data_IF_386274556970
#
_entry.id   IF_386274556970
#
_cell.length_a   1.000
_cell.length_b   1.000
_cell.length_c   1.000
_cell.angle_alpha   90.00
_cell.angle_beta   90.00
_cell.angle_gamma   90.00
#
_symmetry.space_group_name_H-M   'P 1'
#
loop_
_entity.id
_entity.type
_entity.pdbx_description
1 polymer ?
#
# COMPACT_ATOMS: atom_id res chain seq x y z
N UNK A 1 5.30 6.96 -26.04
CA UNK A 1 6.14 5.95 -24.82
C UNK A 1 6.46 7.13 -23.75
N UNK A 2 6.33 7.67 -22.96
CA UNK A 2 6.31 8.75 -21.82
C UNK A 2 8.13 8.92 -21.75
N UNK A 3 8.96 9.93 -21.20
CA UNK A 3 10.20 9.71 -20.50
C UNK A 3 9.95 9.01 -19.31
N UNK A 4 11.19 8.32 -19.01
CA UNK A 4 10.48 8.04 -17.30
C UNK A 4 11.25 8.75 -16.26
N UNK A 5 10.47 9.46 -15.99
CA UNK A 5 10.74 10.11 -14.23
C UNK A 5 11.45 9.72 -13.82
N UNK A 6 13.18 9.56 -13.76
CA UNK A 6 13.93 9.46 -12.68
C UNK A 6 14.27 10.34 -11.27
N UNK A 7 13.80 11.64 -11.91
CA UNK A 7 14.02 13.00 -11.05
C UNK A 7 13.20 12.32 -9.66
N UNK A 8 11.95 11.94 -9.69
CA UNK A 8 11.27 11.64 -8.38
C UNK A 8 11.93 10.94 -7.49
N UNK A 9 13.30 10.47 -7.69
CA UNK A 9 13.61 10.16 -6.30
C UNK A 9 14.20 10.89 -5.57
N UNK A 10 14.14 11.44 -4.73
CA UNK A 10 14.38 12.79 -3.87
C UNK A 10 16.33 13.12 -3.77
N UNK A 11 16.89 11.96 -3.89
CA UNK A 11 18.14 11.57 -4.01
C UNK A 11 18.82 11.17 -4.68
N UNK A 12 18.85 11.64 -6.23
CA UNK A 12 19.14 11.53 -7.33
C UNK A 12 19.83 9.92 -7.78
N UNK A 13 20.12 9.15 -6.63
CA UNK A 13 20.57 7.76 -6.32
C UNK A 13 20.22 6.98 -5.92
N UNK A 14 19.02 6.79 -6.56
CA UNK A 14 17.80 5.51 -6.41
C UNK A 14 17.71 4.75 -5.38
N UNK A 15 17.84 5.95 -4.01
CA UNK A 15 17.59 5.59 -2.99
C UNK A 15 16.38 6.36 -2.47
N UNK A 16 15.54 6.37 -2.89
CA UNK A 16 14.33 7.45 -3.04
C UNK A 16 13.42 6.30 -3.13
N UNK A 17 12.32 6.12 -2.40
CA UNK A 17 11.49 4.89 -2.30
C UNK A 17 10.19 5.24 -3.35
N UNK A 18 9.89 4.44 -4.14
CA UNK A 18 8.97 4.11 -5.27
C UNK A 18 9.17 3.07 -5.51
N UNK A 19 8.08 2.58 -6.94
CA UNK A 19 7.38 1.33 -7.14
C UNK A 19 8.85 0.75 -7.79
N UNK A 20 9.24 0.04 -6.66
CA UNK A 20 10.94 -1.01 -6.63
C UNK A 20 10.42 -2.61 -7.54
N UNK A 21 9.16 -2.85 -7.49
CA UNK A 21 8.63 -4.57 -8.49
C UNK A 21 7.42 -4.20 -8.70
N UNK A 22 7.12 -3.03 -8.94
CA UNK A 22 5.57 -2.53 -9.23
C UNK A 22 5.68 -1.62 -10.48
N UNK A 23 4.96 -1.98 -11.55
CA UNK A 23 4.76 -1.02 -13.30
C UNK A 23 3.10 -0.93 -13.22
N UNK A 24 2.77 0.12 -13.16
CA UNK A 24 1.39 0.79 -14.09
C UNK A 24 1.26 0.55 -15.22
N UNK A 25 0.43 0.04 -15.29
CA UNK A 25 0.84 -0.74 -17.29
C UNK A 25 -0.56 0.11 -17.58
N UNK A 26 -1.28 0.63 -17.11
CA UNK A 26 -2.72 1.85 -18.04
C UNK A 26 -3.75 1.16 -17.31
N UNK A 27 -4.88 2.39 -17.17
CA UNK A 27 -5.96 2.80 -17.07
C UNK A 27 -7.26 1.98 -17.73
N UNK A 28 -8.54 1.81 -17.00
CA UNK A 28 -9.54 1.21 -17.79
C UNK A 28 -10.72 2.05 -17.33
N UNK A 29 -12.05 2.27 -17.81
CA UNK A 29 -13.08 2.91 -17.60
C UNK A 29 -14.23 1.81 -17.38
N UNK A 30 -14.53 0.89 -16.65
CA UNK A 30 -15.54 -0.02 -16.57
C UNK A 30 -16.63 0.50 -15.75
N UNK A 31 -18.17 0.36 -16.38
CA UNK A 31 -19.20 0.82 -15.69
C UNK A 31 -19.27 1.90 -14.92
N UNK A 32 -18.59 3.17 -15.72
CA UNK A 32 -18.51 4.42 -14.99
C UNK A 32 -17.31 4.68 -14.42
N UNK A 33 -16.86 3.54 -13.60
CA UNK A 33 -15.45 3.37 -12.84
C UNK A 33 -13.98 2.95 -13.24
N UNK A 34 -13.46 3.94 -13.05
CA UNK A 34 -11.89 4.17 -12.94
C UNK A 34 -11.23 3.04 -12.38
N UNK A 35 -10.11 2.29 -12.94
CA UNK A 35 -9.65 1.34 -12.67
C UNK A 35 -8.07 1.72 -13.03
N UNK A 36 -6.88 1.84 -12.23
CA UNK A 36 -5.36 1.82 -12.42
C UNK A 36 -5.09 0.45 -11.99
N UNK A 37 -4.20 -0.14 -13.55
CA UNK A 37 -3.98 -1.65 -13.34
C UNK A 37 -2.51 -1.73 -13.43
N UNK A 38 -1.82 -2.26 -12.24
CA UNK A 38 -0.20 -2.13 -11.85
C UNK A 38 0.16 -3.84 -11.56
N UNK A 39 1.06 -4.19 -12.55
CA UNK A 39 1.82 -5.59 -12.29
C UNK A 39 3.04 -5.63 -11.13
N UNK A 40 2.44 -6.08 -10.57
CA UNK A 40 3.63 -6.86 -9.19
C UNK A 40 4.65 -7.51 -9.44
N UNK A 41 5.46 -7.53 -9.37
CA UNK A 41 6.63 -8.46 -9.71
C UNK A 41 7.31 -8.13 -11.17
N UNK A 42 6.65 -7.34 -11.94
CA UNK A 42 6.64 -7.08 -13.20
C UNK A 42 8.13 -6.92 -13.69
N UNK A 43 9.32 -6.35 -13.14
CA UNK A 43 10.56 -6.63 -13.25
C UNK A 43 11.35 -4.95 -12.38
N UNK A 44 12.38 -5.22 -12.49
CA UNK A 44 13.53 -4.03 -12.23
C UNK A 44 12.57 -2.73 -12.72
N UNK A 45 12.79 -1.31 -11.97
CA UNK A 45 12.35 -0.17 -12.01
C UNK A 45 13.76 0.55 -11.51
N UNK A 46 13.80 1.90 -11.64
CA UNK A 46 14.76 2.79 -11.14
C UNK A 46 14.41 2.85 -9.89
N UNK A 47 13.72 2.21 -9.13
CA UNK A 47 13.01 2.22 -7.45
C UNK A 47 13.47 1.10 -6.93
N UNK A 48 14.40 0.03 -7.79
CA UNK A 48 14.58 -1.32 -7.32
C UNK A 48 15.61 -1.20 -5.84
N UNK A 49 16.41 -0.71 -5.92
CA UNK A 49 17.22 -0.35 -4.86
C UNK A 49 18.29 -1.22 -5.09
N UNK A 50 18.89 -2.17 -6.12
CA UNK A 50 19.79 -3.12 -6.03
C UNK A 50 18.72 -4.61 -5.97
N UNK A 51 17.44 -4.58 -5.51
CA UNK A 51 16.45 -6.20 -5.79
C UNK A 51 16.13 -6.41 -7.21
N UNK A 52 15.62 -7.37 -7.18
CA UNK A 52 15.52 -8.07 -8.54
C UNK A 52 14.48 -7.63 -9.62
N UNK A 53 13.31 -6.61 -8.80
CA UNK A 53 12.48 -6.51 -9.17
C UNK A 53 11.55 -8.07 -9.25
N UNK A 54 11.02 -8.41 -8.66
CA UNK A 54 10.22 -9.78 -8.52
C UNK A 54 9.20 -9.82 -7.65
N UNK A 55 7.96 -10.42 -7.66
CA UNK A 55 7.51 -10.97 -6.47
C UNK A 55 7.74 -12.74 -7.27
N UNK A 56 7.24 -13.50 -5.54
CA UNK A 56 7.37 -15.15 -5.73
C UNK A 56 6.01 -15.64 -5.59
N UNK A 57 5.94 -16.86 -6.52
CA UNK A 57 4.39 -17.34 -6.36
C UNK A 57 3.70 -17.29 -4.80
N UNK A 58 4.33 -18.28 -4.14
CA UNK A 58 4.10 -17.53 -2.31
C UNK A 58 2.90 -16.06 -2.17
N UNK A 59 4.46 -14.93 -2.38
CA UNK A 59 3.57 -13.73 -2.21
C UNK A 59 2.52 -13.01 -2.77
N UNK A 60 2.40 -13.74 -3.79
CA UNK A 60 1.64 -13.84 -5.03
C UNK A 60 0.01 -14.29 -4.99
N UNK A 61 0.20 -15.33 -4.26
CA UNK A 61 -1.00 -16.18 -3.65
C UNK A 61 -1.75 -15.28 -2.80
N UNK A 62 -1.02 -15.25 -1.87
CA UNK A 62 -0.95 -15.24 -0.41
C UNK A 62 -2.15 -13.07 -0.89
N UNK A 63 -1.18 -12.18 -1.31
CA UNK A 63 -2.12 -11.43 -2.02
C UNK A 63 -3.06 -11.40 -2.75
N UNK A 64 -2.99 -12.40 -3.80
CA UNK A 64 -4.74 -12.69 -3.88
C UNK A 64 -5.73 -12.91 -3.25
N UNK A 65 -5.46 -13.88 -2.68
CA UNK A 65 -6.36 -14.42 -1.37
C UNK A 65 -6.56 -13.63 -0.40
N UNK A 66 -6.05 -12.78 -0.14
CA UNK A 66 -6.30 -11.54 0.74
C UNK A 66 -6.56 -10.59 0.21
N UNK A 67 -6.57 -9.30 -0.41
CA UNK A 67 -7.15 -8.84 -1.48
C UNK A 67 -8.83 -9.13 -1.41
N UNK A 68 -8.91 -10.23 -2.15
CA UNK A 68 -10.37 -10.61 -2.41
C UNK A 68 -11.30 -10.98 -1.57
N UNK A 69 -10.50 -11.55 -0.15
CA UNK A 69 -11.22 -11.90 0.96
C UNK A 69 -11.39 -10.71 1.97
N UNK A 70 -10.71 -9.92 1.78
CA UNK A 70 -10.77 -8.40 2.42
C UNK A 70 -11.97 -7.54 1.98
N UNK A 71 -11.75 -7.70 0.53
CA UNK A 71 -13.22 -7.26 -0.51
C UNK A 71 -14.89 -8.24 0.16
N UNK A 72 -14.62 -9.45 0.52
CA UNK A 72 -16.13 -10.23 0.59
C UNK A 72 -15.94 -9.49 2.03
N UNK A 73 -15.30 -9.61 2.57
CA UNK A 73 -15.45 -9.28 4.19
C UNK A 73 -15.61 -7.43 4.70
N UNK A 74 -16.41 -7.22 3.32
CA UNK A 74 -16.93 -5.42 3.16
C UNK A 74 -15.79 -4.83 4.08
N UNK A 75 -14.24 -4.65 4.02
CA UNK A 75 -12.94 -3.85 4.24
C UNK A 75 -12.58 -3.63 2.88
N UNK A 76 -12.56 -1.72 2.78
CA UNK A 76 -11.52 -1.40 1.83
C UNK A 76 -10.51 -2.08 1.38
N UNK A 77 -10.20 -2.42 0.33
CA UNK A 77 -8.95 -2.70 -0.46
C UNK A 77 -8.30 -2.59 -1.67
N UNK A 78 -7.57 -2.93 -2.13
CA UNK A 78 -7.20 -3.12 -3.64
C UNK A 78 -7.50 -4.54 -3.84
N UNK A 79 -7.64 -4.60 -5.26
CA UNK A 79 -8.23 -5.73 -6.01
C UNK A 79 -6.63 -6.40 -6.63
N UNK A 80 -6.94 -7.90 -6.90
CA UNK A 80 -6.48 -8.59 -7.52
C UNK A 80 -7.17 -9.31 -8.92
N UNK A 81 -6.89 -8.93 -10.07
CA UNK A 81 -7.35 -8.98 -10.80
C UNK A 81 -6.93 -10.41 -11.59
N UNK A 82 -5.32 -10.98 -12.01
CA UNK A 82 -5.12 -11.81 -12.27
C UNK A 82 -3.42 -12.48 -11.58
N UNK A 83 -3.44 -13.27 -11.42
CA UNK A 83 -1.96 -14.19 -10.96
C UNK A 83 -1.36 -14.90 -11.92
N UNK A 84 -0.41 -14.62 -12.70
CA UNK A 84 0.30 -15.54 -13.79
C UNK A 84 1.75 -15.86 -12.72
N UNK A 85 1.99 -17.57 -12.92
CA UNK A 85 3.50 -17.89 -13.00
C UNK A 85 4.18 -17.73 -14.39
N UNK A 86 5.84 -17.49 -14.03
CA UNK A 86 6.19 -17.61 -15.14
C UNK A 86 6.69 -19.06 -15.34
N UNK A 87 6.25 -19.17 -16.49
CA UNK A 87 6.68 -20.59 -17.52
C UNK A 87 8.24 -20.54 -17.72
N UNK A 88 9.31 -21.48 -17.64
CA UNK A 88 10.26 -21.71 -17.66
C UNK A 88 11.50 -21.32 -16.71
N UNK A 89 10.88 -21.54 -15.39
CA UNK A 89 12.02 -22.11 -14.13
C UNK A 89 12.79 -20.61 -13.86
N UNK A 90 12.10 -19.21 -13.99
CA UNK A 90 12.72 -18.45 -13.20
C UNK A 90 12.35 -18.15 -11.81
N UNK A 91 13.67 -18.56 -10.98
CA UNK A 91 13.20 -18.45 -9.34
C UNK A 91 14.38 -17.42 -8.69
N UNK A 92 13.34 -16.99 -7.69
CA UNK A 92 14.47 -15.07 -6.61
C UNK A 92 14.18 -16.10 -5.43
N UNK A 93 15.25 -15.56 -4.90
CA UNK A 93 15.44 -16.11 -3.50
C UNK A 93 15.33 -15.26 -2.43
N UNK A 94 14.25 -15.97 -1.59
CA UNK A 94 13.18 -15.50 -0.46
C UNK A 94 13.57 -15.59 0.43
N UNK A 95 13.24 -15.06 2.32
CA UNK A 95 13.59 -15.26 3.18
C UNK A 95 12.61 -16.84 3.48
N UNK A 96 12.49 -17.85 4.39
CA UNK A 96 11.89 -18.28 4.86
C UNK A 96 12.19 -19.28 6.28
N UNK A 97 10.81 -20.03 6.87
CA UNK A 97 11.04 -20.44 8.31
C UNK A 97 11.22 -22.30 7.87
N UNK A 98 12.27 -22.48 8.76
CA UNK A 98 12.45 -24.06 9.02
C UNK A 98 11.56 -24.40 9.34
N UNK A 99 11.58 -25.99 9.85
CA UNK A 99 10.16 -26.41 10.20
C UNK A 99 10.44 -26.55 11.79
N UNK A 100 11.56 -26.14 12.59
CA UNK A 100 11.85 -25.28 13.97
C UNK A 100 11.78 -24.40 14.32
N UNK A 101 11.24 -23.45 13.54
CA UNK A 101 10.95 -21.80 14.12
C UNK A 101 9.84 -21.33 13.01
N UNK A 102 8.67 -21.58 13.14
CA UNK A 102 7.59 -21.20 12.39
C UNK A 102 6.93 -20.12 12.17
N UNK A 103 6.72 -19.78 13.69
CA UNK A 103 6.10 -18.46 13.80
C UNK A 103 6.64 -16.70 14.26
N UNK A 104 8.14 -16.60 14.16
CA UNK A 104 8.70 -15.36 14.27
C UNK A 104 9.35 -14.91 13.13
N UNK A 105 10.86 -15.55 13.16
CA UNK A 105 11.68 -15.28 12.26
C UNK A 105 12.16 -16.05 11.10
N UNK A 106 12.29 -15.44 9.54
CA UNK A 106 12.84 -16.39 8.76
C UNK A 106 14.04 -16.75 9.06
N UNK A 107 14.70 -17.77 8.92
CA UNK A 107 16.40 -18.29 9.63
C UNK A 107 17.13 -19.01 8.21
N UNK A 108 16.05 -19.16 7.28
CA UNK A 108 16.96 -19.70 5.61
C UNK A 108 16.78 -19.12 4.64
N UNK A 109 16.96 -19.28 3.80
CA UNK A 109 16.96 -18.43 1.99
C UNK A 109 16.39 -19.62 1.68
N UNK A 110 15.40 -19.49 0.49
CA UNK A 110 14.93 -20.83 -0.67
C UNK A 110 14.15 -19.75 -2.00
N UNK A 111 14.95 -20.53 -2.87
CA UNK A 111 14.56 -20.06 -4.13
C UNK A 111 13.23 -20.76 -4.21
N UNK A 112 12.16 -19.66 -5.07
CA UNK A 112 10.86 -19.39 -5.10
C UNK A 112 10.72 -19.16 -6.75
N UNK A 113 9.42 -20.11 -7.51
CA UNK A 113 9.29 -19.22 -8.86
C UNK A 113 8.53 -17.87 -8.94
N UNK A 114 9.22 -17.29 -9.40
CA UNK A 114 8.64 -15.72 -10.06
C UNK A 114 7.01 -16.42 -10.45
N UNK A 115 6.20 -14.99 -9.83
CA UNK A 115 5.14 -14.71 -10.06
C UNK A 115 4.87 -12.99 -10.15
N UNK A 116 3.54 -12.90 -10.71
CA UNK A 116 3.12 -11.81 -11.27
C UNK A 116 1.77 -11.00 -10.80
N UNK A 117 1.66 -10.80 -9.97
CA UNK A 117 -0.15 -10.49 -9.89
C UNK A 117 -0.54 -8.75 -10.30
N UNK A 118 -1.51 -8.98 -10.74
CA UNK A 118 -1.87 -7.45 -11.46
C UNK A 118 -2.79 -7.07 -10.25
N UNK A 119 -2.63 -5.87 -9.43
CA UNK A 119 -3.25 -5.16 -8.47
C UNK A 119 -4.05 -3.91 -9.17
N UNK A 120 -5.78 -3.93 -8.81
CA UNK A 120 -6.11 -2.73 -9.15
C UNK A 120 -6.61 -1.76 -8.34
N UNK A 121 -7.04 -0.78 -8.54
CA UNK A 121 -7.22 0.29 -7.31
C UNK A 121 -7.76 1.57 -8.27
N UNK A 122 -8.51 2.80 -7.98
CA UNK A 122 -9.56 3.73 -8.31
C UNK A 122 -8.12 4.80 -8.43
N UNK A 123 -7.00 4.62 -7.76
CA UNK A 123 -5.52 4.91 -7.78
C UNK A 123 -4.21 4.90 -6.75
N UNK A 124 -2.78 5.05 -7.41
CA UNK A 124 -1.73 4.55 -6.80
C UNK A 124 -1.07 5.45 -6.19
N UNK A 125 -1.61 7.10 -5.79
CA UNK A 125 -0.34 8.14 -5.73
C UNK A 125 0.12 8.24 -4.64
N UNK A 126 1.65 9.03 -4.79
CA UNK A 126 2.66 9.29 -3.98
C UNK A 126 3.34 10.69 -4.63
N UNK A 127 3.44 11.39 -3.90
CA UNK A 127 4.22 13.07 -4.04
C UNK A 127 3.17 14.13 -3.98
N UNK A 128 3.70 15.48 -3.65
CA UNK A 128 3.29 16.39 -3.27
C UNK A 128 2.38 17.37 -4.01
N UNK A 129 2.39 18.87 -4.63
CA UNK A 129 1.19 19.56 -5.25
C UNK A 129 0.45 19.48 -6.61
N UNK A 130 1.31 18.79 -7.81
CA UNK A 130 0.30 18.48 -8.33
C UNK A 130 -0.24 16.85 -8.11
N UNK A 131 -0.05 16.26 -6.96
CA UNK A 131 -0.55 14.66 -6.74
C UNK A 131 -2.11 15.54 -5.90
N UNK A 132 -1.78 16.51 -5.00
CA UNK A 132 -2.68 16.61 -4.33
C UNK A 132 -4.16 17.33 -5.15
N UNK A 133 -3.46 18.15 -6.29
CA UNK A 133 -4.78 18.07 -7.22
C UNK A 133 -5.58 16.64 -7.80
N UNK A 134 -4.43 15.80 -8.27
CA UNK A 134 -4.72 14.49 -9.10
C UNK A 134 -5.27 13.89 -7.39
N UNK A 135 -5.36 14.03 -6.30
CA UNK A 135 -6.23 13.21 -5.37
C UNK A 135 -7.20 13.81 -4.87
N UNK A 136 -7.33 15.17 -5.52
CA UNK A 136 -9.00 15.50 -4.98
C UNK A 136 -9.34 15.00 -6.31
N UNK A 137 -9.08 14.79 -7.35
CA UNK A 137 -10.13 14.60 -8.66
C UNK A 137 -10.13 13.20 -8.77
N UNK A 138 -9.16 12.20 -8.15
CA UNK A 138 -9.70 10.82 -8.42
C UNK A 138 -10.05 10.04 -7.33
N UNK A 139 -9.87 10.79 -5.90
CA UNK A 139 -9.95 9.79 -4.73
C UNK A 139 -10.99 10.86 -3.96
N UNK A 140 -10.92 12.08 -4.05
CA UNK A 140 -12.09 12.98 -3.34
C UNK A 140 -12.68 13.61 -4.25
N UNK A 141 -13.39 13.74 -5.23
CA UNK A 141 -13.76 14.75 -6.39
C UNK A 141 -15.02 15.44 -5.56
N UNK A 142 -15.58 14.88 -4.69
CA UNK A 142 -16.95 16.10 -4.00
C UNK A 142 -16.11 16.79 -3.23
N UNK A 143 -14.66 17.07 -2.59
CA UNK A 143 -14.31 17.40 -1.42
C UNK A 143 -14.50 19.35 -2.09
N UNK A 144 -15.45 19.75 -1.96
CA UNK A 144 -15.65 21.48 -2.26
C UNK A 144 -15.40 21.97 -3.87
N UNK A 145 -15.94 21.36 -4.85
CA UNK A 145 -15.77 21.54 -6.17
C UNK A 145 -15.85 23.01 -6.35
N UNK A 146 -15.05 24.05 -6.90
CA UNK A 146 -14.98 25.19 -7.08
C UNK A 146 -14.30 26.20 -6.13
N UNK A 147 -13.96 25.34 -4.70
CA UNK A 147 -13.59 26.00 -3.80
C UNK A 147 -12.12 26.65 -4.26
N UNK A 148 -11.11 27.11 -3.27
CA UNK A 148 -9.79 27.49 -3.20
C UNK A 148 -9.29 26.22 -2.70
N UNK A 149 -7.74 25.94 -3.56
CA UNK A 149 -7.26 24.46 -3.04
C UNK A 149 -7.10 24.38 -1.64
N UNK A 150 -6.62 24.78 -0.74
CA UNK A 150 -6.22 25.16 0.77
C UNK A 150 -7.35 24.77 1.49
N UNK A 151 -8.73 25.23 0.68
CA UNK A 151 -9.90 24.59 1.70
C UNK A 151 -10.36 23.13 1.07
N UNK A 152 -10.34 22.86 -0.29
CA UNK A 152 -10.23 21.60 -0.78
C UNK A 152 -9.35 20.76 -0.37
N UNK A 153 -8.07 20.64 0.34
CA UNK A 153 -7.48 20.36 0.69
C UNK A 153 -7.92 19.85 2.48
N UNK A 154 -8.15 21.15 3.11
CA UNK A 154 -8.75 20.60 4.58
C UNK A 154 -9.80 19.93 5.02
N UNK A 155 -10.58 19.83 3.20
CA UNK A 155 -11.98 18.90 3.25
C UNK A 155 -11.39 17.62 2.84
N UNK A 156 -10.69 17.57 1.66
CA UNK A 156 -9.72 16.00 1.77
C UNK A 156 -9.16 15.26 2.97
N UNK A 157 -8.21 16.17 3.85
CA UNK A 157 -8.05 15.74 4.82
C UNK A 157 -8.41 15.22 5.84
N UNK A 158 -10.07 15.55 6.04
CA UNK A 158 -10.99 15.46 7.05
C UNK A 158 -11.70 13.83 6.61
N UNK A 159 -11.76 14.11 5.04
CA UNK A 159 -12.30 12.73 4.81
C UNK A 159 -11.59 11.38 4.72
N UNK A 160 -10.38 11.84 4.34
CA UNK A 160 -9.25 11.16 4.32
C UNK A 160 -8.96 10.55 6.01
N UNK A 161 -9.43 11.42 7.19
CA UNK A 161 -8.98 10.86 8.46
C UNK A 161 -10.44 9.74 8.47
N UNK A 162 -11.45 10.13 8.30
CA UNK A 162 -12.90 9.47 7.90
C UNK A 162 -12.28 8.29 7.58
N UNK A 163 -12.17 8.10 6.38
CA UNK A 163 -11.51 6.86 5.55
C UNK A 163 -10.43 5.99 6.37
N UNK A 164 -9.44 6.52 6.57
CA UNK A 164 -8.59 5.55 7.41
C UNK A 164 -9.59 5.14 8.79
N UNK A 165 -9.89 5.97 9.77
CA UNK A 165 -10.96 5.38 10.81
C UNK A 165 -11.82 4.01 10.59
N UNK A 166 -12.46 4.04 9.13
CA UNK A 166 -13.37 3.33 8.44
C UNK A 166 -12.43 2.04 8.50
N UNK A 167 -11.19 1.94 7.70
CA UNK A 167 -10.26 0.94 7.01
C UNK A 167 -9.75 0.36 8.25
N UNK A 168 -9.36 0.77 9.48
CA UNK A 168 -8.23 0.67 10.82
C UNK A 168 -10.00 -0.38 11.95
N UNK A 169 -10.82 0.26 11.75
CA UNK A 169 -12.19 -0.34 12.23
C UNK A 169 -12.03 -1.74 12.05
N UNK A 170 -12.32 -1.67 10.39
CA UNK A 170 -12.37 -2.64 9.40
C UNK A 170 -11.72 -3.87 9.48
N UNK A 171 -10.32 -3.52 9.92
CA UNK A 171 -9.34 -4.51 10.25
C UNK A 171 -9.47 -4.77 11.50
N UNK A 172 -9.76 -4.29 12.83
CA UNK A 172 -9.85 -5.03 14.25
C UNK A 172 -11.15 -5.87 13.92
N UNK A 173 -12.11 -5.48 13.30
CA UNK A 173 -13.66 -6.07 13.31
C UNK A 173 -13.44 -7.44 13.19
N UNK A 174 -12.59 -7.73 11.94
CA UNK A 174 -12.35 -8.85 11.48
C UNK A 174 -10.67 -9.97 11.88
N UNK A 175 -10.17 -9.38 12.84
CA UNK A 175 -9.27 -9.82 13.23
C UNK A 175 -7.73 -9.64 12.26
N UNK A 176 -7.69 -8.87 11.38
CA UNK A 176 -6.88 -8.76 10.24
C UNK A 176 -5.93 -7.59 10.92
N UNK A 177 -4.03 -8.09 10.88
CA UNK A 177 -3.10 -7.11 11.08
C UNK A 177 -2.74 -7.09 10.38
N UNK A 178 -1.82 -5.74 9.48
CA UNK A 178 -1.48 -5.74 8.16
C UNK A 178 0.05 -5.87 8.59
N UNK A 179 0.52 -5.27 9.91
CA UNK A 179 2.08 -6.08 9.71
C UNK A 179 3.01 -5.46 9.13
N UNK A 180 2.96 -4.44 8.65
CA UNK A 180 3.63 -3.24 7.65
C UNK A 180 3.15 -2.14 7.21
N UNK A 181 2.60 -1.16 8.30
CA UNK A 181 1.94 -0.34 8.25
C UNK A 181 2.29 0.93 8.49
N UNK A 182 3.29 1.04 7.55
CA UNK A 182 4.22 2.41 6.86
C UNK A 182 3.58 3.53 6.19
N UNK A 183 3.84 4.75 5.97
CA UNK A 183 2.79 5.60 5.31
C UNK A 183 3.09 5.57 4.00
N UNK A 184 3.84 4.65 3.61
CA UNK A 184 4.02 4.23 2.48
C UNK A 184 3.17 3.39 1.80
N UNK A 185 2.65 2.74 3.02
CA UNK A 185 1.62 1.78 2.66
C UNK A 185 0.17 2.58 2.92
N UNK A 186 0.16 3.06 3.06
CA UNK A 186 -1.32 3.86 3.59
C UNK A 186 -1.77 4.75 2.33
N UNK A 187 -2.77 4.25 1.71
CA UNK A 187 -3.08 4.93 0.66
C UNK A 187 -3.99 6.17 0.62
N UNK A 188 -3.88 6.75 0.17
CA UNK A 188 -4.82 8.14 0.46
C UNK A 188 -5.94 8.14 0.57
N UNK A 189 -6.61 7.25 -0.50
CA UNK A 189 -7.85 6.80 -0.66
C UNK A 189 -8.90 5.85 0.73
N UNK A 190 -8.00 5.47 1.32
CA UNK A 190 -8.03 4.75 2.71
C UNK A 190 -8.67 2.95 2.16
N UNK A 191 -7.87 2.10 1.78
CA UNK A 191 -8.02 1.15 1.51
C UNK A 191 -6.53 0.36 1.61
N UNK A 192 -6.91 -1.21 2.08
CA UNK A 192 -5.82 -1.72 2.44
C UNK A 192 -4.75 -2.19 0.88
N UNK A 193 -3.72 -2.16 1.14
CA UNK A 193 -2.66 -2.55 0.27
C UNK A 193 -1.60 -3.42 1.00
N UNK A 194 -0.86 -3.39 0.31
CA UNK A 194 0.80 -4.48 -0.05
C UNK A 194 0.30 -5.67 1.08
N UNK A 195 -0.10 -6.36 0.49
CA UNK A 195 -0.21 -7.96 1.56
C UNK A 195 0.93 -8.30 1.70
N UNK A 196 2.21 -8.12 2.46
CA UNK A 196 3.18 -8.56 2.61
C UNK A 196 3.34 -9.37 3.95
N UNK A 197 3.87 -9.17 5.12
CA UNK A 197 3.60 -10.13 6.55
C UNK A 197 2.31 -9.08 7.19
N UNK A 198 1.03 -9.80 6.60
CA UNK A 198 0.14 -9.99 7.39
C UNK A 198 -0.14 -11.06 7.93
N UNK A 199 -1.26 -10.80 9.00
CA UNK A 199 -1.84 -12.07 9.93
C UNK A 199 -3.35 -12.01 9.55
N UNK A 200 -4.47 -12.88 9.83
CA UNK A 200 -5.64 -13.11 10.67
C UNK A 200 -5.34 -13.56 12.15
N UNK A 201 -5.69 -12.94 13.35
CA UNK A 201 -5.70 -13.59 14.59
C UNK A 201 -6.54 -14.82 14.51
N UNK A 202 -6.22 -15.49 14.62
CA UNK A 202 -6.87 -17.22 15.42
C UNK A 202 -7.18 -17.21 16.58
N UNK A 203 -6.10 -17.00 17.86
CA UNK A 203 -6.24 -16.91 19.18
C UNK A 203 -6.30 -15.51 19.49
N UNK A 204 -7.00 -14.39 20.33
CA UNK A 204 -7.25 -13.56 20.44
C UNK A 204 -5.78 -12.87 20.97
N UNK A 205 -4.63 -12.26 20.55
CA UNK A 205 -3.84 -11.69 20.89
C UNK A 205 -3.53 -10.73 20.84
N UNK A 206 -3.49 -9.39 21.67
CA UNK A 206 -3.58 -7.62 21.54
C UNK A 206 -2.20 -7.40 21.00
N UNK A 207 -1.53 -8.30 21.03
CA UNK A 207 0.37 -8.20 20.70
C UNK A 207 0.29 -8.94 19.59
N UNK A 208 -0.37 -9.72 18.61
CA UNK A 208 -0.02 -10.21 17.20
C UNK A 208 0.67 -9.09 16.23
N UNK A 209 1.42 -9.57 16.15
CA UNK A 209 2.40 -8.86 14.17
C UNK A 209 3.18 -9.96 13.89
N UNK A 210 3.33 -10.26 12.27
CA UNK A 210 3.97 -11.43 11.77
C UNK A 210 4.99 -10.91 11.45
N UNK A 211 5.21 -9.27 11.35
CA UNK A 211 6.49 -9.02 10.56
C UNK A 211 7.87 -9.00 11.93
N UNK A 212 9.05 -9.12 11.76
CA UNK A 212 10.28 -9.25 12.58
C UNK A 212 10.36 -7.91 12.74
N UNK A 213 10.38 -6.74 13.41
CA UNK A 213 10.86 -5.63 13.48
C UNK A 213 9.85 -4.31 13.44
N UNK A 214 8.75 -5.39 13.38
CA UNK A 214 7.08 -4.15 13.74
C UNK A 214 7.01 -4.00 14.77
N UNK A 215 7.95 -4.12 15.88
CA UNK A 215 7.87 -4.20 17.73
C UNK A 215 6.28 -4.02 17.60
N UNK A 216 6.07 -3.49 18.91
CA UNK A 216 4.53 -3.43 19.02
C UNK A 216 4.22 -2.35 18.44
N UNK A 217 4.63 -1.45 17.38
CA UNK A 217 4.10 -0.05 16.73
C UNK A 217 3.18 -0.94 15.42
N UNK A 218 3.23 -2.17 15.19
CA UNK A 218 2.23 -2.42 14.10
C UNK A 218 1.58 -3.54 14.51
N UNK A 219 1.19 -4.18 15.99
CA UNK A 219 0.91 -4.97 16.52
C UNK A 219 -0.81 -4.84 16.41
N UNK A 220 -1.48 -5.87 16.35
CA UNK A 220 -2.89 -5.71 16.45
C UNK A 220 -4.10 -4.67 16.97
N UNK A 221 -3.31 -4.42 18.47
CA UNK A 221 -3.96 -3.50 19.42
C UNK A 221 -3.23 -1.88 18.65
N UNK A 222 -2.36 -1.44 17.66
CA UNK A 222 -1.54 -0.54 17.50
C UNK A 222 -2.23 -0.06 16.52
N UNK A 223 -2.25 -0.77 15.80
CA UNK A 223 -3.02 -0.45 14.22
C UNK A 223 -3.76 1.20 14.69
N UNK A 224 -4.52 1.45 15.26
CA UNK A 224 -5.35 2.59 15.44
C UNK A 224 -4.23 4.11 15.43
N UNK A 225 -3.07 3.86 16.12
CA UNK A 225 -2.19 4.77 16.59
C UNK A 225 -0.78 4.74 15.50
N UNK A 226 -0.50 3.37 15.21
CA UNK A 226 -0.34 3.18 13.58
C UNK A 226 -0.97 4.57 12.41
N UNK A 227 -2.34 4.26 12.45
CA UNK A 227 -3.08 4.73 11.60
C UNK A 227 -2.99 6.53 11.56
N UNK A 228 -2.83 7.00 13.08
CA UNK A 228 -3.09 8.45 13.22
C UNK A 228 -1.52 8.75 13.03
N UNK A 229 -0.67 8.16 13.50
CA UNK A 229 0.73 8.70 12.87
C UNK A 229 0.75 9.22 11.39
N UNK A 230 0.63 8.11 10.35
CA UNK A 230 0.20 7.78 8.95
C UNK A 230 -0.19 8.74 8.72
N UNK A 231 -1.57 9.46 9.56
CA UNK A 231 -2.29 10.27 8.74
C UNK A 231 -1.65 11.74 9.20
N UNK A 232 -0.94 12.07 10.42
CA UNK A 232 0.02 13.14 10.68
C UNK A 232 0.75 13.60 9.64
N UNK A 233 1.46 12.36 9.56
CA UNK A 233 2.81 12.28 8.26
C UNK A 233 2.08 13.00 7.10
N UNK A 234 0.99 12.80 6.57
CA UNK A 234 0.42 13.39 5.49
C UNK A 234 -0.55 14.46 5.60
N UNK A 235 -0.74 15.14 6.91
CA UNK A 235 -1.62 16.47 7.28
C UNK A 235 -0.69 17.41 7.24
N UNK A 236 0.79 17.12 7.87
CA UNK A 236 2.22 17.95 8.23
C UNK A 236 2.25 17.93 6.53
N UNK A 237 2.99 17.01 5.79
CA UNK A 237 2.78 17.08 4.61
C UNK A 237 2.42 18.33 3.59
N UNK A 238 1.12 18.10 3.65
CA UNK A 238 0.10 19.43 2.98
C UNK A 238 -0.06 20.65 4.17
N UNK A 239 1.05 21.02 4.95
CA UNK A 239 1.02 22.64 5.47
C UNK A 239 1.82 23.47 4.44
N UNK A 240 2.47 22.98 3.24
CA UNK A 240 2.77 24.31 2.25
C UNK A 240 1.43 24.74 1.26
N UNK A 241 0.35 23.80 1.49
CA UNK A 241 -0.71 23.81 0.65
C UNK A 241 -1.44 24.69 1.29
N UNK A 242 -1.73 24.27 2.70
CA UNK A 242 -2.67 25.22 3.61
C UNK A 242 -1.98 26.41 4.26
N UNK A 243 -0.88 26.46 4.18
CA UNK A 243 -0.18 27.84 5.02
C UNK A 243 0.43 27.24 6.55
N UNK A 244 1.63 27.98 6.59
CA UNK A 244 2.22 27.18 7.71
C UNK A 244 1.52 27.58 9.41
N UNK A 245 0.68 28.04 9.53
CA UNK A 245 -0.03 28.29 10.69
C UNK A 245 -1.52 27.92 10.93
N UNK A 246 -1.65 26.82 9.64
CA UNK A 246 -3.00 26.63 9.13
C UNK A 246 -3.06 24.90 10.08
N UNK A 247 -4.36 25.90 11.04
CA UNK A 247 -4.33 23.95 12.15
C UNK A 247 -4.73 23.22 11.59
N UNK A 248 -4.04 22.19 11.97
CA UNK A 248 -4.17 20.72 11.19
C UNK A 248 -5.63 20.03 11.63
N UNK A 249 -6.34 19.16 10.75
CA UNK A 249 -8.06 18.70 11.06
C UNK A 249 -7.63 17.70 11.67
#
# INVERSE_FOLDING_TARGET
>A
MGQPMVRNCPFGNGNGYGDGRAISIGEVVVKGQRWEMQLKGGGQTPFCRGADGRAVLRSSIREFLASEAMYHLGVDTTRALSLVLSDGGEMAERPWYSSENRERDPDMMIHEPCAITTRVAPSFLREHEMMVEHALFREYPDCLPGAPLPQRVAAMLRQAAKRFSILIAGWLRVGFCQGNFNADNCLVGGRTMDYGPFGWIERYDPLFAKWVGSGNHFAFRNQPEAGLANFMTLAIAMKPVLGPDAPLP
#
